data_IF_518142504127
#
_entry.id   IF_518142504127
#
_cell.length_a   1.000
_cell.length_b   1.000
_cell.length_c   1.000
_cell.angle_alpha   90.00
_cell.angle_beta   90.00
_cell.angle_gamma   90.00
#
_symmetry.space_group_name_H-M   'P 1'
#
loop_
_entity.id
_entity.type
_entity.pdbx_description
1 polymer ?
#
# COMPACT_ATOMS: atom_id res chain seq x y z
N UNK A 1 2.48 4.12 10.12
CA UNK A 1 2.86 4.00 8.19
C UNK A 1 3.89 3.44 8.01
N UNK A 2 3.44 1.99 7.07
CA UNK A 2 4.61 0.70 6.69
C UNK A 2 5.58 1.53 5.57
N UNK A 3 6.76 1.18 5.79
CA UNK A 3 7.60 1.36 5.16
C UNK A 3 7.85 0.33 3.54
N UNK A 4 8.06 0.94 2.61
CA UNK A 4 8.70 -0.31 1.43
C UNK A 4 9.48 0.30 0.66
N UNK A 5 10.32 -1.09 0.67
CA UNK A 5 11.29 -0.89 -0.08
C UNK A 5 11.19 -0.24 -1.91
N UNK A 6 11.75 0.69 -2.36
CA UNK A 6 11.46 0.20 -3.92
C UNK A 6 12.57 -0.99 -4.95
N UNK A 7 12.06 -1.61 -5.60
CA UNK A 7 12.84 -2.77 -6.19
C UNK A 7 14.09 -2.76 -6.36
N UNK A 8 13.70 -1.17 -7.22
CA UNK A 8 15.35 -0.97 -8.12
C UNK A 8 15.82 -0.03 -7.02
N UNK A 9 17.17 -0.02 -6.94
CA UNK A 9 17.70 1.06 -6.44
C UNK A 9 18.59 2.32 -7.09
N UNK A 10 18.42 3.77 -6.62
CA UNK A 10 18.55 5.23 -7.18
C UNK A 10 19.90 4.93 -8.26
N UNK A 11 20.01 5.79 -8.20
CA UNK A 11 21.12 6.25 -9.20
C UNK A 11 22.97 6.33 -8.28
N UNK A 12 22.26 6.38 -7.14
CA UNK A 12 23.14 6.29 -6.33
C UNK A 12 23.70 5.24 -5.80
N UNK A 13 23.08 4.05 -6.36
CA UNK A 13 23.11 2.82 -5.47
C UNK A 13 22.16 2.30 -4.01
N UNK A 14 21.40 2.98 -3.76
CA UNK A 14 20.99 2.95 -2.77
C UNK A 14 19.48 2.56 -2.63
N UNK A 15 18.89 1.93 -1.25
CA UNK A 15 17.21 1.67 -1.63
C UNK A 15 16.65 2.51 -1.24
N UNK A 16 15.67 2.80 -2.32
CA UNK A 16 15.20 4.51 -1.85
C UNK A 16 13.50 3.68 -0.80
N UNK A 17 13.15 3.99 -0.22
CA UNK A 17 11.74 3.34 0.29
C UNK A 17 11.13 4.41 0.61
N UNK A 18 9.33 4.30 0.24
CA UNK A 18 8.29 4.67 0.66
C UNK A 18 7.60 4.51 1.30
N UNK A 19 6.11 5.16 1.57
CA UNK A 19 5.27 4.93 2.59
C UNK A 19 4.27 4.06 2.17
N UNK A 20 3.18 3.23 2.68
CA UNK A 20 2.35 2.83 2.23
C UNK A 20 0.92 3.47 1.28
N UNK A 21 1.26 4.76 1.19
CA UNK A 21 0.35 6.09 0.79
C UNK A 21 1.19 6.21 -0.49
N UNK A 22 2.04 6.06 -0.61
CA UNK A 22 2.39 6.38 -1.72
C UNK A 22 2.46 5.05 -3.17
N UNK A 23 2.18 3.98 -2.66
CA UNK A 23 2.27 2.94 -3.49
C UNK A 23 0.70 2.95 -4.40
N UNK A 24 0.78 2.96 -5.62
CA UNK A 24 -0.39 3.08 -6.69
C UNK A 24 -1.17 4.78 -6.29
N UNK A 25 -0.78 5.59 -5.98
CA UNK A 25 -1.25 7.14 -6.15
C UNK A 25 -1.39 7.71 -7.01
N UNK A 26 -0.67 7.57 -8.18
CA UNK A 26 -0.76 8.33 -9.59
C UNK A 26 0.74 9.13 -9.70
N UNK A 27 2.02 8.93 -8.95
CA UNK A 27 3.43 9.40 -9.11
C UNK A 27 4.13 8.11 -8.80
N UNK A 28 5.19 8.45 -9.72
CA UNK A 28 6.39 7.77 -9.82
C UNK A 28 7.36 8.18 -8.62
N UNK A 29 7.16 7.33 -7.26
CA UNK A 29 8.20 7.45 -6.19
C UNK A 29 9.24 6.35 -6.26
N UNK A 30 8.90 5.42 -6.96
CA UNK A 30 10.27 4.55 -7.68
C UNK A 30 11.26 4.71 -8.32
N UNK A 31 12.60 4.64 -8.42
CA UNK A 31 13.09 5.38 -9.64
C UNK A 31 13.11 4.62 -10.77
N UNK A 32 12.16 4.00 -10.92
CA UNK A 32 11.87 3.34 -12.25
C UNK A 32 10.19 3.15 -12.49
N UNK A 33 9.20 4.00 -11.93
CA UNK A 33 7.94 3.98 -11.48
C UNK A 33 7.60 2.24 -10.91
N UNK A 34 8.11 1.48 -10.89
CA UNK A 34 7.72 -0.13 -10.15
C UNK A 34 6.49 0.38 -9.47
N UNK A 35 6.02 1.37 -8.33
CA UNK A 35 5.42 1.26 -7.60
C UNK A 35 4.17 1.75 -8.38
N UNK A 36 3.99 2.37 -9.52
CA UNK A 36 3.01 2.42 -10.46
C UNK A 36 2.80 1.63 -11.47
N UNK A 37 3.43 0.46 -11.48
CA UNK A 37 2.90 -0.53 -12.35
C UNK A 37 1.61 -1.23 -12.36
N UNK A 38 1.40 -0.43 -13.74
CA UNK A 38 -0.52 -1.32 -14.05
C UNK A 38 -0.95 -2.57 -13.65
N UNK A 39 -0.24 -4.03 -13.89
CA UNK A 39 -0.94 -4.70 -13.00
C UNK A 39 -0.41 -5.07 -11.83
N UNK A 40 0.17 -5.03 -11.15
CA UNK A 40 0.66 -4.92 -9.70
C UNK A 40 -0.75 -3.65 -9.24
N UNK A 41 -0.56 -2.50 -9.42
CA UNK A 41 -1.86 -1.70 -8.82
C UNK A 41 -2.75 -2.20 -9.16
N UNK A 42 -3.56 -3.18 -10.09
CA UNK A 42 -4.88 -3.30 -9.76
C UNK A 42 -4.72 -4.93 -8.70
N UNK A 43 -3.94 -5.44 -9.08
CA UNK A 43 -3.86 -6.20 -8.03
C UNK A 43 -3.68 -5.69 -6.14
N UNK A 44 -3.03 -4.89 -6.06
CA UNK A 44 -2.74 -4.08 -4.66
C UNK A 44 -3.86 -3.31 -4.67
N UNK A 45 -5.00 -2.61 -5.62
CA UNK A 45 -5.82 -1.53 -4.94
C UNK A 45 -7.13 -2.86 -4.53
N UNK A 46 -7.33 -3.77 -5.23
CA UNK A 46 -8.09 -4.72 -5.12
C UNK A 46 -8.18 -5.56 -3.87
N UNK A 47 -6.89 -6.28 -3.66
CA UNK A 47 -6.76 -6.95 -2.07
C UNK A 47 -6.77 -5.93 -1.16
N UNK A 48 -6.05 -4.92 -0.99
CA UNK A 48 -6.23 -3.56 -0.22
C UNK A 48 -7.77 -3.15 0.34
N UNK A 49 -8.30 -3.68 -0.90
CA UNK A 49 -9.83 -2.73 -0.43
C UNK A 49 -10.95 -4.03 0.03
N UNK A 50 -10.37 -4.81 -0.24
CA UNK A 50 -10.82 -6.41 0.99
C UNK A 50 -10.52 -6.13 2.13
N UNK A 51 -8.69 -5.93 2.25
CA UNK A 51 -8.14 -6.34 3.69
C UNK A 51 -8.71 -4.79 4.48
N UNK A 52 -8.78 -4.33 4.05
CA UNK A 52 -9.84 -2.33 4.40
C UNK A 52 -11.07 -3.01 5.17
N UNK A 53 -11.76 -3.52 4.38
CA UNK A 53 -13.16 -3.92 4.82
C UNK A 53 -12.68 -5.03 5.67
N UNK A 54 -11.89 -5.97 5.78
CA UNK A 54 -11.84 -6.69 7.26
C UNK A 54 -11.28 -6.35 8.34
N UNK A 55 -10.49 -5.62 8.44
CA UNK A 55 -9.79 -4.46 9.25
C UNK A 55 -10.88 -3.84 10.18
N UNK A 56 -11.98 -2.87 8.98
CA UNK A 56 -13.06 -2.84 9.29
C UNK A 56 -13.56 -3.56 10.41
N UNK A 57 -14.18 -4.62 9.88
CA UNK A 57 -15.08 -5.43 10.72
C UNK A 57 -14.71 -5.63 11.95
N UNK A 58 -13.32 -6.51 11.95
CA UNK A 58 -12.27 -6.70 13.14
C UNK A 58 -12.31 -5.68 14.04
N UNK A 59 -12.12 -4.39 13.74
CA UNK A 59 -12.11 -3.16 14.99
C UNK A 59 -13.67 -2.93 14.90
N UNK A 60 -14.55 -2.99 14.52
CA UNK A 60 -15.75 -2.74 15.09
C UNK A 60 -16.16 -3.81 16.00
N UNK A 61 -15.89 -5.12 15.66
CA UNK A 61 -16.08 -6.54 16.72
C UNK A 61 -15.06 -5.91 18.22
N UNK A 62 -14.05 -6.23 17.77
CA UNK A 62 -12.88 -5.75 18.35
C UNK A 62 -13.68 -4.41 19.87
N UNK A 63 -14.55 -3.14 19.37
CA UNK A 63 -14.63 -2.25 20.12
C UNK A 63 -16.04 -2.46 20.70
N UNK A 64 -16.43 -3.76 20.71
CA UNK A 64 -17.56 -4.05 21.27
C UNK A 64 -19.23 -3.57 20.35
N UNK A 65 -20.15 -4.41 19.56
CA UNK A 65 -20.68 -3.81 18.90
C UNK A 65 -21.25 -2.83 20.31
N UNK A 66 -21.89 -1.79 19.47
CA UNK A 66 -22.40 -0.66 19.91
C UNK A 66 -23.61 -0.71 18.66
N UNK A 67 -24.07 -1.33 18.88
CA UNK A 67 -25.93 -1.17 17.96
C UNK A 67 -26.42 -2.73 18.14
N UNK A 68 -27.57 -2.90 19.17
CA UNK A 68 -28.82 -3.87 18.54
C UNK A 68 -29.37 -3.16 17.40
#
# INVERSE_FOLDING_TARGET
MDRFACPTRDELGRFLCIDDQHICDGYFDCPHGEDEERLSCMFYKSTKAHLDVLADYLLQWARGQQNL
#
